data_IF_193886201120
#
_entry.id   IF_193886201120
#
_cell.length_a   1.000
_cell.length_b   1.000
_cell.length_c   1.000
_cell.angle_alpha   90.00
_cell.angle_beta   90.00
_cell.angle_gamma   90.00
#
_symmetry.space_group_name_H-M   'P 1'
#
loop_
_entity.id
_entity.type
_entity.pdbx_description
1 polymer ?
#
# COMPACT_ATOMS: atom_id res chain seq x y z
N UNK A 1 23.34 44.38 -10.14
CA UNK A 1 22.58 43.94 -9.62
C UNK A 1 21.60 43.29 -9.98
N UNK A 2 20.86 41.94 -9.81
CA UNK A 2 19.69 41.44 -10.42
C UNK A 2 19.86 40.82 -11.41
N UNK A 3 20.73 39.63 -11.78
CA UNK A 3 20.84 38.53 -12.39
C UNK A 3 19.98 37.32 -11.82
N UNK A 4 18.84 37.69 -11.71
CA UNK A 4 18.06 36.10 -10.95
C UNK A 4 17.40 35.69 -11.81
N UNK A 5 18.39 34.80 -12.62
CA UNK A 5 17.54 33.11 -13.24
C UNK A 5 16.26 33.28 -13.60
N UNK A 6 15.97 33.80 -14.65
CA UNK A 6 15.22 33.42 -15.52
C UNK A 6 15.61 31.48 -16.09
N UNK A 7 15.08 30.99 -15.02
CA UNK A 7 14.58 29.12 -15.55
C UNK A 7 14.13 29.71 -17.18
N UNK A 8 14.58 29.63 -18.28
CA UNK A 8 14.29 29.60 -19.58
C UNK A 8 12.24 28.97 -19.25
N UNK A 9 11.33 29.61 -19.92
CA UNK A 9 9.97 29.37 -20.14
C UNK A 9 9.74 28.54 -20.73
N UNK A 10 10.58 27.44 -21.61
CA UNK A 10 10.45 26.02 -22.42
C UNK A 10 10.53 24.97 -21.15
N UNK A 11 11.92 25.47 -20.17
CA UNK A 11 12.18 24.77 -19.06
C UNK A 11 10.86 24.38 -17.92
N UNK A 12 10.36 25.43 -17.69
CA UNK A 12 8.63 25.31 -17.08
C UNK A 12 7.79 24.58 -17.72
N UNK A 13 7.73 24.95 -19.11
CA UNK A 13 6.62 23.95 -19.99
C UNK A 13 7.09 22.37 -20.26
N UNK A 14 8.26 22.21 -20.41
CA UNK A 14 8.84 20.78 -19.86
C UNK A 14 8.45 20.20 -18.71
N UNK A 15 8.78 20.83 -17.65
CA UNK A 15 8.39 20.49 -16.61
C UNK A 15 6.83 20.21 -16.46
N UNK A 16 5.94 21.03 -16.66
CA UNK A 16 4.65 20.80 -16.25
C UNK A 16 4.21 20.06 -17.26
N UNK A 17 4.55 19.78 -18.93
CA UNK A 17 3.88 18.39 -19.46
C UNK A 17 4.16 17.52 -19.33
N UNK A 18 5.85 16.94 -18.90
CA UNK A 18 6.78 15.65 -18.99
C UNK A 18 6.68 15.06 -17.61
N UNK A 19 6.50 16.22 -16.82
CA UNK A 19 6.46 16.13 -14.95
C UNK A 19 5.33 15.28 -14.69
N UNK A 20 4.34 15.84 -14.94
CA UNK A 20 2.61 15.23 -15.07
C UNK A 20 2.50 14.27 -15.69
N UNK A 21 3.03 13.36 -17.05
CA UNK A 21 3.03 12.47 -17.50
C UNK A 21 4.02 11.53 -17.03
N UNK A 22 5.49 11.79 -16.12
CA UNK A 22 6.13 10.99 -15.73
C UNK A 22 5.23 10.38 -14.50
N UNK A 23 4.69 10.88 -13.49
CA UNK A 23 4.27 10.42 -12.76
C UNK A 23 3.08 9.40 -13.22
N UNK A 24 2.14 10.22 -13.89
CA UNK A 24 0.82 9.25 -14.70
C UNK A 24 1.50 7.45 -14.61
N UNK A 25 2.55 7.74 -15.55
CA UNK A 25 3.24 6.75 -16.17
C UNK A 25 3.47 5.95 -14.87
N UNK A 26 4.25 6.15 -14.01
CA UNK A 26 5.05 5.75 -12.72
C UNK A 26 3.41 4.72 -11.87
N UNK A 27 2.73 6.06 -11.85
CA UNK A 27 1.88 5.44 -11.46
C UNK A 27 0.40 4.36 -11.93
N UNK A 28 0.50 4.25 -13.20
CA UNK A 28 0.39 3.35 -14.11
C UNK A 28 0.83 2.08 -14.08
N UNK A 29 2.19 1.74 -13.72
CA UNK A 29 2.74 0.85 -13.82
C UNK A 29 2.72 0.31 -12.69
N UNK A 30 2.30 1.14 -11.65
CA UNK A 30 2.34 0.47 -10.38
C UNK A 30 1.15 -0.22 -10.38
N UNK A 31 0.13 0.96 -10.86
CA UNK A 31 -1.25 -0.20 -10.43
C UNK A 31 -1.16 -1.24 -11.56
N UNK A 32 -0.43 -1.19 -12.34
CA UNK A 32 -0.54 -2.83 -12.99
C UNK A 32 0.20 -3.80 -12.80
N UNK A 33 0.54 -3.69 -11.60
CA UNK A 33 1.46 -4.63 -10.72
C UNK A 33 3.36 -4.73 -10.90
N UNK A 34 3.14 -3.82 -11.66
CA UNK A 34 4.86 -3.91 -11.79
C UNK A 34 5.20 -2.83 -10.76
N UNK A 35 6.54 -2.83 -10.24
CA UNK A 35 7.23 -2.43 -8.93
C UNK A 35 7.55 -1.23 -8.95
N UNK A 36 6.90 0.04 -9.12
CA UNK A 36 7.12 0.90 -9.61
C UNK A 36 7.06 2.54 -8.33
N UNK A 37 7.50 3.23 -8.00
CA UNK A 37 7.41 4.29 -6.95
C UNK A 37 6.24 5.20 -7.20
N UNK A 38 5.23 4.80 -7.65
CA UNK A 38 3.63 5.53 -7.67
C UNK A 38 3.46 6.65 -6.67
N UNK A 39 3.12 5.75 -5.66
CA UNK A 39 3.21 6.77 -4.60
C UNK A 39 4.59 8.28 -4.08
N UNK A 40 5.53 7.43 -4.13
CA UNK A 40 6.62 8.62 -4.27
C UNK A 40 6.53 9.73 -5.44
N UNK A 41 6.43 8.94 -6.33
CA UNK A 41 5.93 10.09 -7.32
C UNK A 41 5.01 10.92 -7.30
N UNK A 42 3.27 10.58 -7.06
CA UNK A 42 2.35 11.03 -6.49
C UNK A 42 2.44 12.62 -6.01
N UNK A 43 3.11 11.90 -4.34
CA UNK A 43 4.21 12.57 -3.23
C UNK A 43 5.00 13.83 -4.26
N UNK A 44 5.49 13.52 -4.93
CA UNK A 44 6.68 14.31 -5.51
C UNK A 44 6.18 15.70 -6.39
N UNK A 45 5.24 14.84 -7.31
CA UNK A 45 4.68 15.76 -8.22
C UNK A 45 3.48 16.43 -7.67
N UNK A 46 2.81 15.95 -6.36
CA UNK A 46 1.92 16.92 -5.65
C UNK A 46 2.81 18.25 -4.61
N UNK A 47 4.44 18.09 -4.70
CA UNK A 47 4.88 18.87 -4.22
C UNK A 47 5.28 20.17 -5.01
N UNK A 48 5.68 19.57 -6.16
CA UNK A 48 5.91 20.37 -7.32
C UNK A 48 4.44 21.24 -7.60
N UNK A 49 3.10 20.64 -7.23
CA UNK A 49 2.74 21.55 -7.56
C UNK A 49 2.29 22.54 -6.98
N UNK A 50 2.46 21.95 -5.50
CA UNK A 50 2.37 23.26 -4.71
C UNK A 50 2.98 24.60 -4.66
N UNK A 51 4.18 24.30 -5.26
CA UNK A 51 5.21 25.39 -5.56
C UNK A 51 4.95 26.18 -6.95
N UNK A 52 3.54 25.75 -8.00
CA UNK A 52 2.90 26.22 -9.05
C UNK A 52 3.88 25.74 -10.17
N UNK A 53 4.42 24.40 -9.94
CA UNK A 53 5.62 23.84 -11.11
C UNK A 53 4.36 22.71 -12.04
N UNK A 54 3.59 22.23 -11.54
CA UNK A 54 2.77 21.54 -12.07
C UNK A 54 1.13 22.46 -11.89
N UNK A 55 0.68 22.12 -12.65
CA UNK A 55 -1.15 22.26 -12.41
C UNK A 55 -1.50 20.87 -11.89
N UNK A 56 -2.27 20.83 -10.51
CA UNK A 56 -2.48 20.16 -9.51
C UNK A 56 -3.90 19.52 -9.98
N UNK A 57 -4.85 19.97 -10.95
CA UNK A 57 -5.67 18.97 -11.13
C UNK A 57 -5.39 18.32 -12.35
N UNK A 58 -4.64 19.00 -13.31
CA UNK A 58 -4.01 17.78 -14.38
C UNK A 58 -3.58 16.63 -13.84
N UNK A 59 -2.81 17.04 -12.63
CA UNK A 59 -1.50 15.60 -11.54
C UNK A 59 -2.81 14.91 -11.34
N UNK A 60 -4.00 15.38 -10.43
CA UNK A 60 -4.54 14.52 -9.53
C UNK A 60 -5.11 13.74 -10.60
N UNK A 61 -6.39 14.21 -11.42
CA UNK A 61 -6.83 13.73 -12.14
C UNK A 61 -6.04 12.88 -13.50
N UNK A 62 -4.97 12.95 -13.90
CA UNK A 62 -3.88 12.10 -14.17
C UNK A 62 -3.75 10.69 -13.62
N UNK A 63 -3.09 11.38 -12.72
CA UNK A 63 -2.81 9.90 -11.36
C UNK A 63 -4.28 8.95 -10.79
N UNK A 64 -5.26 10.01 -11.20
CA UNK A 64 -6.58 9.05 -10.74
C UNK A 64 -6.88 8.40 -11.94
N UNK A 65 -6.95 8.69 -13.64
CA UNK A 65 -6.83 8.00 -14.73
C UNK A 65 -6.09 6.93 -14.59
N UNK A 66 -4.88 7.19 -14.54
CA UNK A 66 -3.63 6.44 -14.72
C UNK A 66 -3.83 4.74 -13.60
N UNK A 67 -3.83 5.65 -12.35
CA UNK A 67 -4.08 4.00 -11.50
C UNK A 67 -5.33 3.26 -11.94
N UNK A 68 -6.72 3.77 -12.06
CA UNK A 68 -7.81 3.25 -12.74
C UNK A 68 -7.72 2.52 -14.09
N UNK A 69 -7.09 3.19 -14.86
CA UNK A 69 -6.63 1.97 -15.90
C UNK A 69 -5.50 0.95 -16.14
N UNK A 70 -4.27 1.59 -15.03
CA UNK A 70 -3.15 0.57 -14.63
C UNK A 70 -3.81 -0.92 -14.25
N UNK A 71 -4.75 -0.56 -12.86
CA UNK A 71 -5.44 -1.68 -12.36
C UNK A 71 -6.34 -2.23 -13.03
N UNK A 72 -7.06 -1.44 -13.96
CA UNK A 72 -7.64 -2.69 -15.35
C UNK A 72 -7.51 -3.61 -16.33
N UNK A 73 -6.17 -3.36 -16.59
CA UNK A 73 -5.04 -4.07 -17.26
C UNK A 73 -5.03 -4.83 -16.53
N UNK A 74 -4.49 -5.10 -15.17
CA UNK A 74 -3.93 -6.03 -14.17
C UNK A 74 -5.50 -7.03 -14.12
N UNK A 75 -6.16 -6.20 -13.87
CA UNK A 75 -7.40 -7.58 -14.08
C UNK A 75 -7.58 -8.27 -15.64
N UNK A 76 -7.45 -7.59 -16.43
CA UNK A 76 -8.13 -8.48 -17.81
C UNK A 76 -7.02 -9.76 -17.84
N UNK A 77 -5.29 -9.14 -17.12
CA UNK A 77 -4.08 -9.83 -16.98
C UNK A 77 -4.28 -11.14 -16.26
N UNK A 78 -4.92 -10.52 -15.11
CA UNK A 78 -5.41 -11.55 -14.08
C UNK A 78 -6.54 -12.52 -14.36
N UNK A 79 -7.45 -12.31 -14.58
CA UNK A 79 -8.72 -12.88 -15.52
C UNK A 79 -8.38 -13.74 -16.31
N UNK A 80 -7.66 -13.45 -17.21
CA UNK A 80 -7.15 -14.36 -18.44
C UNK A 80 -5.63 -15.23 -17.93
N UNK A 81 -4.57 -14.77 -17.57
CA UNK A 81 -3.80 -15.82 -17.09
C UNK A 81 -4.34 -16.83 -15.62
N UNK A 82 -5.07 -16.68 -14.75
CA UNK A 82 -5.44 -17.11 -13.38
C UNK A 82 -4.49 -17.33 -12.42
N UNK A 83 -4.59 -18.19 -11.52
CA UNK A 83 -3.90 -17.84 -10.06
C UNK A 83 -2.25 -18.22 -9.91
N UNK A 84 -2.12 -19.59 -11.42
CA UNK A 84 -0.91 -20.18 -10.99
C UNK A 84 0.32 -19.35 -11.90
N UNK A 85 -0.31 -18.78 -13.10
CA UNK A 85 0.38 -18.27 -13.97
C UNK A 85 0.73 -16.47 -12.99
N UNK A 86 0.02 -16.27 -12.67
CA UNK A 86 0.10 -15.18 -11.87
C UNK A 86 1.32 -15.22 -10.70
N UNK A 87 1.19 -16.37 -9.94
CA UNK A 87 2.57 -16.68 -9.03
C UNK A 87 3.63 -17.24 -9.79
N UNK A 88 3.43 -17.56 -10.92
CA UNK A 88 4.79 -18.11 -11.38
C UNK A 88 5.58 -16.74 -12.29
N UNK A 89 4.90 -16.17 -12.24
CA UNK A 89 5.55 -14.53 -13.40
C UNK A 89 5.75 -13.59 -12.68
N UNK A 90 4.52 -13.47 -10.89
CA UNK A 90 4.76 -12.75 -10.34
C UNK A 90 6.13 -12.83 -9.01
N UNK A 91 6.71 -13.90 -9.02
CA UNK A 91 7.70 -14.25 -8.29
C UNK A 91 8.92 -13.44 -9.03
N UNK A 92 9.04 -13.05 -10.66
CA UNK A 92 10.30 -12.25 -10.99
C UNK A 92 9.95 -10.54 -10.38
N UNK A 93 8.60 -10.05 -10.33
CA UNK A 93 7.95 -8.78 -9.94
C UNK A 93 8.16 -8.13 -8.34
N UNK A 94 8.51 -9.51 -7.79
CA UNK A 94 7.91 -9.26 -5.87
C UNK A 94 6.87 -9.76 -5.53
N UNK A 95 6.07 -10.36 -6.34
CA UNK A 95 4.72 -11.30 -6.09
C UNK A 95 4.56 -12.43 -5.70
N UNK A 96 5.20 -12.97 -4.20
CA UNK A 96 5.44 -14.17 -3.92
C UNK A 96 4.04 -15.18 -3.77
N UNK A 97 4.05 -16.37 -3.47
CA UNK A 97 2.64 -16.88 -3.54
C UNK A 97 2.68 -16.57 -2.52
N UNK A 98 2.63 -16.37 -1.18
CA UNK A 98 2.37 -15.81 -0.02
C UNK A 98 1.50 -14.70 0.09
N UNK A 99 2.30 -13.80 -0.48
CA UNK A 99 1.34 -12.20 -1.03
C UNK A 99 -0.05 -12.87 -1.54
N UNK A 100 0.19 -13.62 -2.58
CA UNK A 100 -1.10 -13.69 -3.62
C UNK A 100 -2.46 -14.16 -2.85
N UNK A 101 -2.24 -15.57 -1.74
CA UNK A 101 -2.50 -16.19 -0.47
C UNK A 101 -2.98 -15.29 0.10
N UNK A 102 -2.82 -14.25 0.77
CA UNK A 102 -2.82 -13.22 1.47
C UNK A 102 -3.92 -12.28 0.88
N UNK A 103 -3.54 -12.12 0.30
CA UNK A 103 -4.87 -11.17 -0.73
C UNK A 103 -6.02 -12.02 -1.24
N UNK A 104 -6.37 -13.17 -1.77
CA UNK A 104 -7.67 -14.19 -1.92
C UNK A 104 -8.08 -14.57 -0.91
N UNK A 105 -7.19 -14.53 0.35
CA UNK A 105 -7.96 -14.41 1.85
C UNK A 105 -8.63 -13.23 2.17
N UNK A 106 -8.28 -12.16 1.89
CA UNK A 106 -8.73 -10.77 2.05
C UNK A 106 -10.06 -10.47 0.93
N UNK A 107 -9.71 -10.51 -0.22
CA UNK A 107 -10.93 -10.79 -1.21
C UNK A 107 -11.99 -12.11 -0.82
N UNK A 108 -11.35 -12.96 -0.09
CA UNK A 108 -12.54 -13.70 0.05
C UNK A 108 -14.23 -13.60 1.32
N UNK A 109 -12.94 -12.62 2.25
CA UNK A 109 -13.61 -12.47 3.31
C UNK A 109 -14.31 -10.89 2.82
N UNK A 110 -13.99 -9.86 2.05
CA UNK A 110 -14.55 -8.43 2.49
C UNK A 110 -15.10 -8.12 1.20
N UNK A 111 -14.48 -8.95 0.02
CA UNK A 111 -15.47 -9.26 -0.96
C UNK A 111 -14.93 -7.42 -1.99
N UNK A 112 -15.67 -6.90 -2.73
CA UNK A 112 -15.51 -5.64 -3.55
C UNK A 112 -14.77 -4.49 -2.77
N UNK A 113 -14.75 -4.81 -1.42
CA UNK A 113 -14.48 -3.71 -0.34
C UNK A 113 -13.57 -3.51 -0.62
N UNK A 114 -12.51 -4.96 -0.80
CA UNK A 114 -10.89 -5.09 -0.38
C UNK A 114 -10.22 -3.97 -1.72
N UNK A 115 -11.22 -4.01 -2.87
CA UNK A 115 -10.56 -3.54 -4.29
C UNK A 115 -10.44 -1.65 -3.81
N UNK A 116 -11.55 -1.43 -2.99
CA UNK A 116 -10.82 -0.06 -2.15
C UNK A 116 -9.74 0.16 -1.11
N UNK A 117 -9.86 -0.50 -0.06
CA UNK A 117 -9.41 -0.71 0.96
C UNK A 117 -7.74 -0.72 0.46
N UNK A 118 -7.70 -1.94 -0.59
CA UNK A 118 -5.99 -2.49 -1.29
C UNK A 118 -5.23 -1.24 -1.38
N UNK A 119 -5.84 -0.14 -2.13
CA UNK A 119 -5.14 0.89 -2.51
C UNK A 119 -4.07 1.43 -1.34
N UNK A 120 -4.49 1.57 -0.04
CA UNK A 120 -4.26 1.91 1.22
C UNK A 120 -2.60 1.12 1.66
N UNK A 121 -2.55 -0.37 1.18
CA UNK A 121 -1.44 -1.07 1.43
C UNK A 121 -0.65 -1.34 0.26
N UNK A 122 0.51 -1.52 0.45
CA UNK A 122 1.49 -0.76 -0.68
C UNK A 122 1.25 -2.37 -1.68
N UNK A 123 1.54 -3.54 -1.04
CA UNK A 123 1.26 -4.73 -1.38
C UNK A 123 -0.01 -5.58 -2.03
N UNK A 124 -0.83 -5.22 -1.45
CA UNK A 124 -2.34 -5.25 -2.10
C UNK A 124 -2.75 -4.71 -3.29
N UNK A 125 -2.78 -3.18 -3.09
CA UNK A 125 -2.68 -2.66 -4.47
C UNK A 125 -1.78 -3.16 -5.65
N UNK A 126 -0.79 -3.08 -5.57
CA UNK A 126 0.08 -3.90 -7.13
C UNK A 126 -0.58 -5.20 -7.47
N UNK A 127 -1.45 -5.43 -6.60
CA UNK A 127 -1.91 -7.30 -7.08
C UNK A 127 -3.29 -7.16 -7.31
N UNK A 128 -3.94 -5.48 -6.70
CA UNK A 128 -5.28 -5.88 -6.46
C UNK A 128 -6.07 -6.23 -7.79
N UNK A 129 -5.68 -5.49 -8.98
CA UNK A 129 -5.70 -6.16 -9.87
C UNK A 129 -5.85 -7.31 -10.72
N UNK A 130 -4.87 -7.75 -10.12
CA UNK A 130 -4.14 -9.44 -10.87
C UNK A 130 -4.82 -10.21 -9.81
N UNK A 131 -5.76 -9.85 -8.80
CA UNK A 131 -6.35 -10.95 -8.23
C UNK A 131 -7.77 -10.93 -8.18
N UNK A 132 -8.08 -9.70 -8.25
CA UNK A 132 -9.64 -9.58 -8.41
C UNK A 132 -9.87 -10.03 -9.81
N UNK A 133 -9.29 -10.12 -10.90
CA UNK A 133 -9.25 -10.41 -12.27
C UNK A 133 -9.41 -12.02 -12.34
N UNK A 134 -8.30 -12.87 -11.43
CA UNK A 134 -8.01 -14.35 -11.20
C UNK A 134 -9.57 -14.79 -10.07
N UNK A 135 -9.90 -14.22 -9.75
CA UNK A 135 -10.80 -14.68 -8.95
C UNK A 135 -12.29 -14.05 -9.83
N UNK A 136 -12.43 -13.80 -11.13
CA UNK A 136 -13.44 -13.41 -12.17
C UNK A 136 -14.55 -12.31 -11.66
N UNK A 137 -14.04 -11.51 -10.34
CA UNK A 137 -14.63 -10.83 -9.66
C UNK A 137 -15.84 -10.06 -10.86
N UNK A 138 -17.01 -9.71 -10.73
CA UNK A 138 -17.78 -8.69 -12.30
C UNK A 138 -16.80 -7.40 -12.79
N UNK A 139 -16.57 -6.71 -13.72
CA UNK A 139 -15.58 -6.25 -14.02
C UNK A 139 -16.33 -5.03 -13.67
N UNK A 140 -17.70 -4.72 -14.03
CA UNK A 140 -18.11 -3.19 -13.76
C UNK A 140 -18.29 -2.99 -12.04
N UNK A 141 -18.47 -4.45 -11.05
CA UNK A 141 -18.09 -4.48 -9.77
C UNK A 141 -16.96 -3.81 -9.20
N UNK A 142 -16.08 -4.38 -10.22
CA UNK A 142 -14.21 -3.99 -9.77
C UNK A 142 -13.73 -2.68 -10.35
N UNK A 143 -14.32 -2.57 -11.76
CA UNK A 143 -14.40 -0.98 -11.93
C UNK A 143 -14.51 0.02 -11.06
N UNK A 144 -16.31 -0.18 -10.16
CA UNK A 144 -16.57 1.26 -9.51
C UNK A 144 -15.91 1.09 -7.98
N UNK A 145 -15.71 0.31 -7.19
CA UNK A 145 -14.73 0.25 -6.35
C UNK A 145 -13.38 0.76 -6.61
N UNK A 146 -12.91 0.08 -7.68
CA UNK A 146 -11.20 0.75 -7.84
C UNK A 146 -11.03 2.43 -8.41
N UNK A 147 -12.25 2.87 -8.50
CA UNK A 147 -12.39 4.13 -9.31
C UNK A 147 -12.61 4.75 -7.77
N UNK A 148 -13.37 4.39 -7.11
CA UNK A 148 -13.51 5.10 -5.83
C UNK A 148 -12.22 5.24 -4.73
N UNK A 149 -11.58 3.91 -4.73
CA UNK A 149 -10.47 3.80 -4.09
C UNK A 149 -9.03 4.67 -4.47
N UNK A 150 -9.32 4.63 -5.88
CA UNK A 150 -8.22 5.45 -6.79
C UNK A 150 -8.38 6.85 -6.39
N UNK A 151 -9.83 7.52 -6.29
CA UNK A 151 -10.18 8.70 -5.65
C UNK A 151 -9.46 9.22 -4.67
N UNK A 152 -10.20 8.45 -3.51
CA UNK A 152 -9.72 8.61 -2.20
C UNK A 152 -8.30 8.33 -2.19
N UNK A 153 -7.61 7.44 -2.79
CA UNK A 153 -6.03 7.37 -2.39
C UNK A 153 -5.12 8.61 -3.24
N UNK A 154 -5.44 8.95 -4.36
CA UNK A 154 -4.92 10.24 -4.64
C UNK A 154 -5.76 11.43 -4.37
N UNK A 155 -6.60 11.52 -3.67
CA UNK A 155 -7.32 12.63 -2.90
C UNK A 155 -6.55 13.09 -1.68
N UNK A 156 -6.25 11.92 -0.87
CA UNK A 156 -5.97 11.77 0.46
C UNK A 156 -4.42 12.56 0.26
N UNK A 157 -3.38 11.50 -0.11
CA UNK A 157 -2.42 11.80 -0.79
C UNK A 157 -1.77 13.02 -1.45
N UNK A 158 -2.66 13.62 -2.26
CA UNK A 158 -2.44 14.33 -3.47
C UNK A 158 -2.97 15.85 -2.19
N UNK A 159 -3.86 15.16 -1.97
CA UNK A 159 -4.16 17.17 -0.42
C UNK A 159 -3.80 17.24 0.47
N UNK A 160 -3.19 16.01 1.06
CA UNK A 160 -2.42 16.07 1.91
C UNK A 160 -0.89 17.36 1.89
N UNK A 161 -0.23 16.73 0.81
CA UNK A 161 0.89 16.93 0.17
C UNK A 161 0.80 18.71 -0.20
N UNK A 162 -0.04 18.69 -0.81
CA UNK A 162 -1.16 20.43 -1.30
C UNK A 162 -1.24 21.21 0.03
N UNK A 163 -1.95 20.48 0.85
CA UNK A 163 -2.36 21.41 2.11
C UNK A 163 -0.87 21.95 2.88
N UNK A 164 -0.11 21.13 3.00
CA UNK A 164 1.51 21.02 3.49
C UNK A 164 2.35 21.76 2.83
N UNK A 165 2.32 21.89 1.56
CA UNK A 165 2.95 23.14 0.92
C UNK A 165 2.57 24.61 0.70
N UNK A 166 0.64 24.22 0.97
CA UNK A 166 0.02 25.96 1.14
C UNK A 166 0.71 26.59 2.72
N UNK A 167 1.17 25.73 3.60
CA UNK A 167 1.31 26.21 4.71
C UNK A 167 3.15 25.98 5.39
N UNK A 168 3.61 25.85 4.35
CA UNK A 168 5.13 25.93 4.10
C UNK A 168 5.70 26.45 5.61
N UNK A 169 5.43 27.99 5.36
CA UNK A 169 6.21 29.32 5.86
C UNK A 169 5.47 28.99 8.02
N UNK A 170 4.37 28.40 8.30
CA UNK A 170 3.93 27.88 9.33
C UNK A 170 4.57 26.37 9.92
N UNK A 171 4.45 25.26 8.70
CA UNK A 171 4.90 24.05 9.32
C UNK A 171 6.45 24.16 9.07
N UNK A 172 7.21 25.26 8.88
CA UNK A 172 8.54 25.49 9.13
C UNK A 172 9.06 25.49 9.97
N UNK A 173 8.32 26.14 10.95
CA UNK A 173 8.72 26.59 12.74
C UNK A 173 8.04 25.17 13.57
N UNK A 174 7.06 24.24 12.68
CA UNK A 174 6.98 23.32 13.75
C UNK A 174 8.02 21.94 13.64
N UNK A 175 8.14 21.93 12.14
CA UNK A 175 9.23 20.44 11.72
C UNK A 175 10.70 20.81 12.48
N UNK A 176 11.33 22.22 12.31
CA UNK A 176 12.55 22.73 13.12
C UNK A 176 12.67 22.79 14.38
N UNK A 177 11.59 21.88 15.32
CA UNK A 177 11.39 21.57 16.70
C UNK A 177 12.24 19.99 17.12
N UNK A 178 13.35 20.09 17.65
CA UNK A 178 14.31 19.01 17.80
C UNK A 178 13.07 17.85 18.49
N UNK A 179 12.21 18.36 19.21
CA UNK A 179 11.37 17.36 20.56
C UNK A 179 10.36 17.01 19.50
N UNK A 180 10.18 17.38 18.45
CA UNK A 180 8.57 17.05 17.46
C UNK A 180 9.46 15.70 16.38
N UNK A 181 10.78 16.08 16.36
CA UNK A 181 11.63 14.57 15.63
C UNK A 181 12.14 13.81 16.47
N UNK A 182 11.98 13.85 17.80
CA UNK A 182 12.46 12.95 18.58
C UNK A 182 11.42 12.29 19.08
N UNK A 183 9.93 13.05 19.18
CA UNK A 183 8.95 12.43 19.41
C UNK A 183 8.01 11.03 18.37
N UNK A 184 8.23 11.50 16.60
CA UNK A 184 8.06 10.73 15.92
C UNK A 184 9.31 9.89 15.82
N UNK A 185 10.13 10.07 16.33
CA UNK A 185 11.67 8.63 16.33
C UNK A 185 11.01 7.77 17.50
N UNK A 186 10.27 7.96 18.84
CA UNK A 186 9.76 7.01 19.58
C UNK A 186 9.04 6.43 19.39
N UNK A 187 8.04 7.20 18.85
CA UNK A 187 6.69 6.32 18.60
C UNK A 187 6.76 5.56 17.14
N UNK A 188 7.96 5.89 16.22
CA UNK A 188 8.76 4.62 15.32
C UNK A 188 9.26 3.73 16.00
N UNK A 189 10.16 3.87 16.86
CA UNK A 189 10.84 2.98 18.05
C UNK A 189 9.84 1.85 18.48
N UNK A 190 9.04 2.50 19.62
CA UNK A 190 7.95 1.75 19.81
C UNK A 190 7.13 0.61 19.04
N UNK A 191 6.53 1.46 18.09
CA UNK A 191 6.06 0.45 17.05
C UNK A 191 6.50 -0.22 16.59
N UNK A 192 7.75 -0.45 15.73
CA UNK A 192 8.73 -1.49 15.87
C UNK A 192 8.99 -2.23 16.61
N UNK A 193 9.27 -1.84 17.77
CA UNK A 193 9.40 -2.77 19.08
C UNK A 193 8.31 -3.60 19.93
N UNK A 194 6.94 -3.30 19.53
CA UNK A 194 5.65 -3.49 19.78
C UNK A 194 5.29 -5.09 18.85
N UNK A 195 5.84 -4.30 17.64
CA UNK A 195 6.02 -5.69 16.21
C UNK A 195 6.70 -6.88 16.47
N UNK A 196 7.92 -6.27 17.08
CA UNK A 196 8.76 -7.41 17.48
C UNK A 196 8.30 -8.27 18.34
N UNK A 197 8.18 -7.93 19.47
CA UNK A 197 7.46 -8.23 20.84
C UNK A 197 6.37 -9.25 20.35
N UNK A 198 5.26 -8.50 20.28
CA UNK A 198 4.01 -9.67 19.91
C UNK A 198 4.26 -10.75 18.94
N UNK A 199 5.36 -10.30 17.27
CA UNK A 199 5.92 -11.35 17.13
C UNK A 199 6.48 -12.33 17.59
N UNK A 200 7.45 -12.51 18.26
CA UNK A 200 8.08 -13.46 19.41
C UNK A 200 7.41 -14.04 20.21
N UNK A 201 6.16 -13.21 20.67
CA UNK A 201 5.28 -14.09 21.58
C UNK A 201 4.64 -15.45 21.31
N UNK A 202 4.43 -15.12 19.68
CA UNK A 202 3.28 -16.07 19.06
C UNK A 202 4.70 -17.42 18.65
N UNK A 203 5.59 -17.36 18.38
CA UNK A 203 6.22 -18.61 17.98
C UNK A 203 6.48 -19.37 19.56
N UNK A 204 6.17 -18.54 20.70
CA UNK A 204 6.39 -19.32 22.17
C UNK A 204 5.24 -20.19 22.71
N UNK A 205 4.51 -19.70 21.89
CA UNK A 205 2.98 -20.60 22.10
C UNK A 205 2.35 -21.73 21.43
N UNK A 206 2.74 -22.25 20.35
CA UNK A 206 3.07 -22.99 19.33
C UNK A 206 4.39 -24.40 20.24
N UNK A 207 5.24 -23.74 21.30
CA UNK A 207 6.38 -24.83 21.79
C UNK A 207 5.59 -25.25 23.17
N UNK A 208 4.38 -24.96 23.62
CA UNK A 208 3.96 -25.62 24.80
C UNK A 208 3.28 -27.07 24.31
N UNK A 209 4.43 -27.96 25.04
CA UNK A 209 3.50 -29.40 24.36
C UNK A 209 2.55 -29.93 25.66
N UNK A 210 1.24 -30.35 25.48
CA UNK A 210 0.18 -31.02 26.04
C UNK A 210 1.00 -31.78 26.83
N UNK A 211 0.79 -31.49 28.23
CA UNK A 211 1.42 -32.59 28.99
C UNK A 211 0.12 -33.18 29.59
N UNK A 212 0.66 -34.68 28.82
CA UNK A 212 -0.43 -35.96 28.67
C UNK A 212 -0.74 -36.03 29.94
N UNK A 213 -1.97 -36.34 30.61
CA UNK A 213 -1.95 -37.40 32.06
C UNK A 213 -1.82 -38.25 31.78
N UNK A 214 -0.97 -38.60 33.14
CA UNK A 214 -0.84 -39.99 33.77
C UNK A 214 -1.05 -39.47 35.60
N UNK A 215 -2.29 -39.67 35.41
CA UNK A 215 -2.53 -39.92 36.69
C UNK A 215 -2.38 -41.46 37.32
N UNK A 216 -1.70 -41.61 38.62
CA UNK A 216 -1.50 -43.21 39.20
C UNK A 216 -2.78 -43.86 39.20
N UNK A 217 -2.19 -45.18 38.61
CA UNK A 217 -3.04 -46.12 39.28
C UNK A 217 -2.35 -46.84 40.35
N UNK A 218 -2.75 -46.59 41.24
CA UNK A 218 -1.54 -47.72 42.61
C UNK A 218 -3.10 -48.61 42.83
N UNK A 219 -2.53 -49.78 42.99
CA UNK A 219 -3.53 -50.57 43.74
C UNK A 219 -3.19 -51.14 45.16
N UNK A 220 -4.05 -51.08 45.88
CA UNK A 220 -3.74 -51.28 47.28
C UNK A 220 -5.09 -51.71 48.33
N UNK A 221 -5.18 -52.87 47.82
CA UNK A 221 -6.41 -53.68 48.52
C UNK A 221 -6.10 -54.37 49.68
N UNK A 222 -6.46 -53.65 50.96
CA UNK A 222 -6.93 -54.03 52.05
C UNK A 222 -7.58 -55.33 52.08
N UNK A 223 -7.79 -56.17 52.66
CA UNK A 223 -8.93 -57.45 52.86
C UNK A 223 -9.46 -57.36 53.66
N UNK A 224 -10.75 -57.86 53.61
CA UNK A 224 -11.97 -57.82 54.53
C UNK A 224 -11.92 -58.77 55.66
N UNK A 225 -11.64 -58.50 57.03
CA UNK A 225 -12.04 -59.13 58.73
C UNK A 225 -13.22 -59.84 58.19
N UNK A 226 -12.72 -61.22 58.58
CA UNK A 226 -13.35 -61.95 59.67
C UNK A 226 -12.67 -63.77 59.22
#
# INVERSE_FOLDING_TARGET
MTGHTQLAPWLHEYIQHYGAWAVAVAIFLDSLGVPAPGEIMLIAGAGLASQGQLDPTALLVGAWCAAVLGDNVGYVIGRSLGAEAIVRFGARVGITAGHYAWAVERFRRWGPAVVAAARFVVVLRQINGLVAGSLRMPWAVFVAFNAIGALLWVGFWGSVVLAVGAHRHELSRFVHEPLLMLGVAIVVALGVGAVRYLRGRHSRREAAPATHDVADGAPGDGGPSV
#
